data_IF_521069768352
#
_entry.id   IF_521069768352
#
_cell.length_a   1.000
_cell.length_b   1.000
_cell.length_c   1.000
_cell.angle_alpha   90.00
_cell.angle_beta   90.00
_cell.angle_gamma   90.00
#
_symmetry.space_group_name_H-M   'P 1'
#
loop_
_entity.id
_entity.type
_entity.pdbx_description
1 polymer ?
#
# COMPACT_ATOMS: atom_id res chain seq x y z
N UNK A 1 28.15 -1.65 24.54
CA UNK A 1 27.50 -0.51 23.78
C UNK A 1 27.49 -0.77 22.46
N UNK A 2 26.47 -1.01 21.81
CA UNK A 2 25.47 -1.63 21.03
C UNK A 2 25.21 0.27 20.30
N UNK A 3 25.79 0.59 19.39
CA UNK A 3 25.83 1.84 18.57
C UNK A 3 24.62 1.66 17.91
N UNK A 4 23.11 2.78 18.63
CA UNK A 4 22.12 2.71 17.45
C UNK A 4 22.14 3.60 16.52
N UNK A 5 22.21 3.29 15.71
CA UNK A 5 22.23 3.63 13.88
C UNK A 5 21.44 4.43 13.98
N UNK A 6 21.66 6.11 14.12
CA UNK A 6 20.66 6.54 14.26
C UNK A 6 20.43 7.23 12.81
N UNK A 7 19.55 6.41 12.16
CA UNK A 7 18.88 7.19 10.80
C UNK A 7 18.60 8.62 11.42
N UNK A 8 18.32 9.67 9.94
CA UNK A 8 17.90 10.92 10.64
C UNK A 8 16.78 10.57 9.98
N UNK A 9 15.51 10.70 11.37
CA UNK A 9 14.45 10.51 11.25
C UNK A 9 13.86 11.72 9.86
N UNK A 10 13.25 11.07 8.61
CA UNK A 10 12.71 11.60 7.68
C UNK A 10 11.10 11.41 7.65
N UNK A 11 10.38 12.38 8.77
CA UNK A 11 8.85 12.56 8.21
C UNK A 11 8.34 12.71 6.85
N UNK A 12 8.84 13.56 5.89
CA UNK A 12 8.38 13.35 4.46
C UNK A 12 8.64 11.89 3.68
N UNK A 13 9.83 11.29 4.14
CA UNK A 13 9.28 9.85 3.58
C UNK A 13 8.47 8.98 4.11
N UNK A 14 7.75 9.10 5.03
CA UNK A 14 7.00 8.12 5.69
C UNK A 14 5.74 8.44 4.92
N UNK A 15 5.43 10.26 5.08
CA UNK A 15 4.14 10.36 4.52
C UNK A 15 4.29 10.31 3.00
N UNK A 16 5.34 10.64 2.31
CA UNK A 16 4.99 9.86 1.16
C UNK A 16 5.12 8.58 0.78
N UNK A 17 5.25 7.50 1.79
CA UNK A 17 4.80 6.24 1.80
C UNK A 17 2.98 6.31 1.48
N UNK A 18 2.97 6.78 2.99
CA UNK A 18 1.49 7.19 3.30
C UNK A 18 0.50 7.11 1.94
N UNK A 19 0.99 9.03 1.35
CA UNK A 19 0.09 9.49 0.38
C UNK A 19 0.15 8.66 -0.86
N UNK A 20 1.07 7.53 -1.46
CA UNK A 20 1.16 6.10 -2.09
C UNK A 20 0.32 5.55 -1.98
N UNK A 21 0.12 4.98 -0.50
CA UNK A 21 -0.74 3.69 0.28
C UNK A 21 -2.23 4.45 0.08
N UNK A 22 -2.50 5.96 0.33
CA UNK A 22 -4.02 6.22 -0.62
C UNK A 22 -4.39 6.82 -1.71
N UNK A 23 -3.33 6.60 -2.53
CA UNK A 23 -3.89 6.33 -4.08
C UNK A 23 -3.82 4.99 -4.56
N UNK A 24 -3.41 4.04 -3.95
CA UNK A 24 -3.38 2.78 -4.57
C UNK A 24 -4.97 2.37 -3.53
N UNK A 25 -5.34 2.98 -2.14
CA UNK A 25 -6.46 2.62 -1.57
C UNK A 25 -7.65 2.65 -2.22
N UNK A 26 -7.29 4.28 -2.77
CA UNK A 26 -8.43 4.77 -3.82
C UNK A 26 -8.85 3.73 -5.18
N UNK A 27 -7.97 3.36 -5.57
CA UNK A 27 -8.13 2.58 -6.76
C UNK A 27 -8.32 1.16 -6.56
N UNK A 28 -8.34 0.90 -4.97
CA UNK A 28 -9.14 -1.04 -4.55
C UNK A 28 -10.55 -0.44 -4.51
N UNK A 29 -10.85 1.09 -3.62
CA UNK A 29 -12.56 1.51 -3.12
C UNK A 29 -12.82 1.39 -4.63
N UNK A 30 -12.50 2.10 -5.77
CA UNK A 30 -13.16 2.18 -7.22
C UNK A 30 -13.25 0.06 -7.74
N UNK A 31 -12.58 -0.55 -7.31
CA UNK A 31 -12.88 -1.49 -8.07
C UNK A 31 -13.76 -2.40 -7.24
N UNK A 32 -14.15 -1.82 -5.81
CA UNK A 32 -15.47 -2.56 -5.37
C UNK A 32 -16.40 -2.12 -5.85
N UNK A 33 -16.46 -0.71 -5.77
CA UNK A 33 -17.92 -0.03 -6.68
C UNK A 33 -18.16 -0.67 -8.34
N UNK A 34 -17.35 -1.51 -8.68
CA UNK A 34 -17.30 -1.81 -9.70
C UNK A 34 -17.53 -3.52 -9.88
N UNK A 35 -17.55 -3.85 -8.79
CA UNK A 35 -17.42 -5.23 -8.56
C UNK A 35 -18.55 -6.12 -9.23
N UNK A 36 -18.33 -6.90 -9.79
CA UNK A 36 -20.13 -7.55 -10.68
C UNK A 36 -20.79 -8.46 -9.94
N UNK A 37 -20.08 -9.00 -8.20
CA UNK A 37 -20.72 -9.98 -7.52
C UNK A 37 -20.47 -9.11 -6.25
N UNK A 38 -20.87 -9.33 -4.92
CA UNK A 38 -20.43 -9.11 -3.59
C UNK A 38 -19.13 -9.80 -2.92
N UNK A 39 -18.84 -10.71 -3.71
CA UNK A 39 -17.49 -11.60 -3.14
C UNK A 39 -16.07 -11.09 -4.03
N UNK A 40 -16.53 -10.36 -5.42
CA UNK A 40 -14.88 -9.61 -6.10
C UNK A 40 -14.98 -8.21 -5.20
N UNK A 41 -15.95 -8.13 -4.64
CA UNK A 41 -16.34 -6.68 -3.70
C UNK A 41 -15.48 -7.06 -2.59
N UNK A 42 -16.10 -7.89 -1.88
CA UNK A 42 -14.98 -8.42 -0.56
C UNK A 42 -13.75 -8.75 -0.76
N UNK A 43 -13.54 -9.63 -2.22
CA UNK A 43 -11.82 -9.47 -2.13
C UNK A 43 -11.00 -8.20 -1.86
N UNK A 44 -11.44 -7.09 -2.79
CA UNK A 44 -10.79 -6.32 -3.25
C UNK A 44 -10.70 -5.15 -2.26
N UNK A 45 -12.05 -4.97 -1.36
CA UNK A 45 -11.96 -5.00 0.22
C UNK A 45 -10.68 -5.17 1.26
N UNK A 46 -10.64 -6.40 1.29
CA UNK A 46 -9.74 -7.37 2.16
C UNK A 46 -8.27 -7.27 1.44
N UNK A 47 -8.11 -6.71 -0.12
CA UNK A 47 -6.61 -6.49 -0.25
C UNK A 47 -6.46 -5.10 0.12
N UNK A 48 -7.28 -4.05 0.16
CA UNK A 48 -7.16 -3.04 0.44
C UNK A 48 -6.67 -3.03 1.71
N UNK A 49 -7.69 -3.18 2.46
CA UNK A 49 -7.18 -3.62 3.89
C UNK A 49 -5.69 -4.53 4.94
N UNK A 50 -5.67 -5.07 3.65
CA UNK A 50 -4.32 -5.90 4.00
C UNK A 50 -3.14 -5.17 3.70
N UNK A 51 -3.22 -4.44 2.41
CA UNK A 51 -2.62 -3.19 1.84
C UNK A 51 -1.86 -1.81 2.87
N UNK A 52 -3.39 -1.73 3.14
CA UNK A 52 -3.15 -0.74 4.46
C UNK A 52 -2.08 -1.16 5.58
N UNK A 53 -2.91 -1.98 5.94
CA UNK A 53 -1.89 -3.15 6.82
C UNK A 53 -0.61 -3.19 7.40
N UNK A 54 0.12 -3.60 6.46
CA UNK A 54 1.46 -3.62 5.75
C UNK A 54 2.25 -2.63 6.18
N UNK A 55 1.64 -1.77 5.40
CA UNK A 55 2.23 0.14 5.54
C UNK A 55 2.19 0.43 6.85
N UNK A 56 1.36 0.25 8.00
CA UNK A 56 0.93 0.92 9.34
C UNK A 56 2.35 -0.03 9.89
N UNK A 57 2.80 -1.21 9.50
CA UNK A 57 3.59 -1.43 10.37
C UNK A 57 4.78 -1.34 9.64
N UNK A 58 5.15 -0.63 8.68
CA UNK A 58 6.75 0.25 9.00
C UNK A 58 6.98 0.94 9.93
N UNK A 59 8.09 1.08 10.79
CA UNK A 59 8.71 1.77 11.57
C UNK A 59 8.83 3.28 10.95
N UNK A 60 8.39 4.24 10.75
CA UNK A 60 8.61 5.90 10.78
C UNK A 60 9.43 6.00 11.01
N UNK A 61 10.82 5.59 11.64
CA UNK A 61 12.42 6.09 11.81
C UNK A 61 13.13 4.91 10.99
N UNK A 62 12.50 3.85 10.89
CA UNK A 62 13.26 3.05 9.37
C UNK A 62 13.15 3.36 8.08
N UNK A 63 14.29 4.02 7.83
CA UNK A 63 14.04 4.48 6.35
C UNK A 63 14.24 3.53 5.74
N UNK A 64 15.34 2.48 5.75
CA UNK A 64 15.46 1.67 4.89
C UNK A 64 13.78 0.37 4.29
N UNK A 65 13.24 0.17 5.35
CA UNK A 65 12.08 -0.17 5.46
C UNK A 65 10.92 0.50 4.63
N UNK A 66 11.01 1.93 4.80
CA UNK A 66 10.50 2.76 4.54
C UNK A 66 10.71 3.13 3.07
N UNK A 67 11.67 2.86 2.20
CA UNK A 67 12.35 2.99 1.09
C UNK A 67 11.92 1.43 0.22
N UNK A 68 12.24 0.31 1.12
CA UNK A 68 11.69 -1.22 0.37
C UNK A 68 10.23 -1.10 0.29
N UNK A 69 9.58 -0.82 1.06
CA UNK A 69 7.84 -0.70 1.14
C UNK A 69 7.03 -0.41 0.35
N UNK A 70 7.51 1.28 -0.58
CA UNK A 70 7.85 2.52 -0.93
C UNK A 70 8.08 2.30 -2.50
N UNK A 71 9.11 1.40 -2.93
CA UNK A 71 9.55 0.68 -4.09
C UNK A 71 8.05 -0.68 -4.20
N UNK A 72 8.05 -1.31 -3.27
CA UNK A 72 7.46 -2.07 -3.58
C UNK A 72 5.82 -1.69 -3.98
N UNK A 73 5.26 -0.69 -3.52
CA UNK A 73 4.14 0.08 -3.76
C UNK A 73 4.40 0.70 -5.12
N UNK A 74 5.28 1.40 -5.53
CA UNK A 74 5.86 1.83 -6.81
C UNK A 74 5.25 0.62 -7.79
N UNK A 75 6.12 -0.72 -7.84
CA UNK A 75 5.73 -1.34 -8.41
C UNK A 75 3.85 -2.09 -8.72
N UNK A 76 3.31 -2.14 -7.68
CA UNK A 76 1.97 -2.16 -7.37
C UNK A 76 1.45 -1.51 -8.12
N UNK A 77 1.42 -0.05 -8.28
CA UNK A 77 0.91 1.52 -8.60
C UNK A 77 0.93 1.51 -10.48
N UNK A 78 2.37 0.61 -10.71
CA UNK A 78 2.55 0.89 -12.24
C UNK A 78 2.14 -0.15 -12.73
N UNK A 79 1.58 -1.24 -11.94
CA UNK A 79 0.81 -2.45 -12.88
C UNK A 79 -0.66 -2.63 -12.60
N UNK A 80 -0.99 -1.71 -11.62
CA UNK A 80 -2.76 -1.81 -11.14
C UNK A 80 -3.30 -0.98 -12.82
N UNK A 81 -4.28 -2.07 -12.96
CA UNK A 81 -5.51 -1.25 -14.60
C UNK A 81 -6.29 -0.27 -13.78
N UNK A 82 -6.87 0.53 -14.59
CA UNK A 82 -7.35 0.83 -14.49
C UNK A 82 -8.72 0.37 -14.01
N UNK A 83 -9.49 -0.40 -14.88
CA UNK A 83 -10.66 -1.41 -14.20
C UNK A 83 -10.01 -3.06 -13.32
N UNK A 84 -10.58 -3.32 -12.71
CA UNK A 84 -10.51 -4.49 -12.00
C UNK A 84 -9.97 -5.81 -12.57
N UNK A 85 -9.13 -6.18 -12.37
CA UNK A 85 -8.89 -7.24 -13.63
C UNK A 85 -10.04 -8.47 -12.81
N UNK A 86 -10.43 -8.91 -14.12
CA UNK A 86 -11.07 -10.54 -14.29
C UNK A 86 -10.92 -11.47 -12.89
N UNK A 87 -11.76 -11.58 -11.91
CA UNK A 87 -11.62 -12.13 -10.76
C UNK A 87 -12.05 -14.29 -11.45
N UNK A 88 -11.03 -15.05 -11.67
CA UNK A 88 -11.97 -16.36 -12.34
C UNK A 88 -12.32 -17.04 -11.26
N UNK A 89 -13.76 -17.64 -11.40
CA UNK A 89 -14.90 -17.96 -10.93
C UNK A 89 -14.71 -19.11 -9.66
#
# INVERSE_FOLDING_TARGET
MTEVKGGVFNPMAYDALLELATRIGGRYVSWVDQAPTDAAGRHWTYAHIEMQRQVRQVDPNDAEAIEAKRAELRELWATMPAQAPVMAA
#
